data_IF_184772121943
#
_entry.id   IF_184772121943
#
_cell.length_a   1.000
_cell.length_b   1.000
_cell.length_c   1.000
_cell.angle_alpha   90.00
_cell.angle_beta   90.00
_cell.angle_gamma   90.00
#
_symmetry.space_group_name_H-M   'P 1'
#
loop_
_entity.id
_entity.type
_entity.pdbx_description
1 polymer ?
#
# COMPACT_ATOMS: atom_id res chain seq x y z
N UNK A 1 14.79 -15.66 7.85
CA UNK A 1 15.38 -15.07 6.77
C UNK A 1 14.25 -13.67 6.57
N UNK A 2 14.88 -12.67 6.98
CA UNK A 2 14.68 -11.26 6.81
C UNK A 2 13.30 -10.69 5.69
N UNK A 3 12.75 -10.03 5.90
CA UNK A 3 11.83 -9.21 5.06
C UNK A 3 12.53 -8.65 4.20
N UNK A 4 13.44 -8.05 4.60
CA UNK A 4 14.85 -7.57 3.10
C UNK A 4 15.52 -8.18 2.68
N UNK A 5 15.75 -9.77 2.70
CA UNK A 5 16.09 -10.83 2.09
C UNK A 5 15.19 -10.92 1.03
N UNK A 6 14.06 -11.45 1.15
CA UNK A 6 12.45 -11.73 1.07
C UNK A 6 12.20 -10.81 -0.10
N UNK A 7 11.95 -9.65 0.32
CA UNK A 7 11.29 -8.77 -0.88
C UNK A 7 12.15 -7.13 -1.22
N UNK A 8 13.49 -7.59 -0.51
CA UNK A 8 14.61 -6.33 -1.02
C UNK A 8 14.48 -5.89 -2.13
N UNK A 9 14.54 -7.03 -2.86
CA UNK A 9 14.90 -6.44 -4.98
C UNK A 9 13.70 -5.66 -5.06
N UNK A 10 12.51 -6.07 -4.56
CA UNK A 10 11.08 -5.57 -5.07
C UNK A 10 10.16 -4.52 -4.64
N UNK A 11 11.02 -4.42 -3.53
CA UNK A 11 10.10 -3.32 -2.66
C UNK A 11 11.17 -2.23 -2.27
N UNK A 12 10.44 -0.94 -2.36
CA UNK A 12 10.60 0.01 -1.49
C UNK A 12 10.14 0.80 -0.42
N UNK A 13 10.72 0.42 0.62
CA UNK A 13 9.80 1.43 1.99
C UNK A 13 9.92 3.07 1.85
N UNK A 14 8.75 3.79 2.01
CA UNK A 14 8.92 5.30 1.69
C UNK A 14 8.20 5.93 3.10
N UNK A 15 8.71 6.17 4.26
CA UNK A 15 8.30 6.86 5.42
C UNK A 15 7.80 8.19 5.15
N UNK A 16 6.10 8.62 5.21
CA UNK A 16 5.98 10.13 5.29
C UNK A 16 5.50 10.08 6.28
N UNK A 17 5.26 11.60 6.95
CA UNK A 17 4.85 12.33 7.77
C UNK A 17 3.61 12.96 7.35
N UNK A 18 2.55 12.15 7.78
CA UNK A 18 0.94 12.72 7.51
C UNK A 18 0.75 14.33 8.20
N UNK A 19 1.14 14.96 8.56
CA UNK A 19 1.00 16.05 9.06
C UNK A 19 2.00 17.19 8.66
N UNK A 20 2.91 16.46 7.78
CA UNK A 20 3.54 17.23 6.58
C UNK A 20 2.59 17.88 5.62
N UNK A 21 2.98 19.12 4.98
CA UNK A 21 2.53 19.21 3.18
C UNK A 21 2.51 17.78 2.38
N UNK A 22 3.89 17.39 1.84
CA UNK A 22 3.88 16.30 1.63
C UNK A 22 2.72 15.17 1.59
N UNK A 23 2.70 14.20 3.30
CA UNK A 23 2.05 13.43 3.65
C UNK A 23 0.63 13.56 3.94
N UNK A 24 0.10 15.24 3.96
CA UNK A 24 -1.33 15.36 3.84
C UNK A 24 -1.63 14.89 2.23
N UNK A 25 -0.96 15.63 1.06
CA UNK A 25 -1.32 15.46 -0.11
C UNK A 25 -1.64 13.83 -0.55
N UNK A 26 -0.54 13.16 -0.06
CA UNK A 26 -0.53 11.58 -0.40
C UNK A 26 -1.70 11.06 0.48
N UNK A 27 -1.94 11.46 1.56
CA UNK A 27 -2.71 10.97 2.33
C UNK A 27 -4.22 11.17 1.46
N UNK A 28 -4.50 11.99 0.84
CA UNK A 28 -5.44 12.46 -0.21
C UNK A 28 -5.52 11.59 -0.80
N UNK A 29 -4.51 11.83 -2.05
CA UNK A 29 -4.51 10.90 -2.74
C UNK A 29 -4.84 9.39 -2.75
N UNK A 30 -4.19 9.02 -1.73
CA UNK A 30 -4.50 7.54 -1.59
C UNK A 30 -5.80 7.08 -0.53
N UNK A 31 -6.92 7.99 -0.30
CA UNK A 31 -7.61 8.38 0.54
C UNK A 31 -7.45 7.50 1.80
N UNK A 32 -6.72 7.96 2.50
CA UNK A 32 -5.95 7.27 4.10
C UNK A 32 -6.60 8.43 5.17
N UNK A 33 -7.06 8.26 5.83
CA UNK A 33 -7.95 9.09 6.34
C UNK A 33 -7.36 9.14 8.51
N UNK A 34 -6.74 8.09 8.82
CA UNK A 34 -6.59 7.82 9.78
C UNK A 34 -5.12 7.16 10.15
N UNK A 35 -4.66 7.49 10.68
CA UNK A 35 -3.12 6.83 11.13
C UNK A 35 -2.99 5.60 12.46
N UNK A 36 -1.85 5.05 12.48
CA UNK A 36 -0.78 4.85 11.60
C UNK A 36 -1.47 4.00 9.94
N UNK A 37 -0.92 4.10 8.96
CA UNK A 37 -1.09 3.48 7.40
C UNK A 37 0.23 3.05 7.08
N UNK A 38 -0.71 2.13 6.50
CA UNK A 38 0.40 1.55 5.53
C UNK A 38 -0.45 1.43 3.58
N UNK A 39 0.51 2.35 2.54
CA UNK A 39 0.54 2.20 1.54
C UNK A 39 0.88 1.60 0.72
N UNK A 40 0.16 0.28 -0.40
CA UNK A 40 1.04 -0.22 -0.89
C UNK A 40 0.87 -0.21 -2.53
N UNK A 41 2.00 0.34 -3.38
CA UNK A 41 1.34 1.28 -4.86
C UNK A 41 2.66 0.10 -5.68
N UNK A 42 2.27 -0.15 -7.01
CA UNK A 42 2.75 -0.45 -7.50
C UNK A 42 3.58 0.82 -8.09
N UNK A 43 4.87 0.62 -9.14
CA UNK A 43 5.96 1.50 -9.62
C UNK A 43 5.63 2.78 -10.44
N UNK A 44 4.05 2.44 -10.44
CA UNK A 44 3.55 3.77 -11.41
C UNK A 44 2.51 4.47 -10.43
N UNK A 45 2.88 4.04 -8.93
CA UNK A 45 1.93 5.01 -7.78
C UNK A 45 0.64 4.74 -7.96
N UNK A 46 0.25 3.42 -8.96
CA UNK A 46 -1.01 2.88 -8.41
C UNK A 46 -1.33 2.55 -7.42
N UNK A 47 -2.75 2.44 -6.21
CA UNK A 47 -2.93 2.10 -5.56
C UNK A 47 -3.45 0.30 -5.75
N UNK A 48 -2.54 -0.29 -4.66
CA UNK A 48 -2.58 -1.56 -4.74
C UNK A 48 -3.43 -2.18 -3.65
N UNK A 49 -2.87 -1.70 -2.45
CA UNK A 49 -3.41 -1.96 -1.40
C UNK A 49 -2.99 -0.76 0.04
N UNK A 50 -4.29 -0.63 0.68
CA UNK A 50 -4.28 0.32 1.98
C UNK A 50 -4.66 -0.17 3.38
N UNK A 51 -4.31 -0.01 4.51
CA UNK A 51 -4.30 -0.71 5.38
C UNK A 51 -4.38 0.60 6.22
N UNK A 52 -5.32 0.53 7.23
CA UNK A 52 -5.52 1.65 8.60
C UNK A 52 -5.32 1.51 9.70
N UNK A 53 -5.15 2.24 10.67
CA UNK A 53 -5.62 1.66 12.34
C UNK A 53 -4.55 0.56 12.50
N UNK A 54 -5.08 -0.49 12.38
CA UNK A 54 -4.19 -2.24 12.48
C UNK A 54 -3.80 -2.84 11.67
N UNK A 55 -2.52 -2.57 11.72
CA UNK A 55 -1.40 -2.95 10.59
C UNK A 55 -1.21 -4.73 11.08
N UNK A 56 -1.36 -5.60 10.07
CA UNK A 56 -1.28 -7.40 10.44
C UNK A 56 0.23 -7.54 9.90
N UNK A 57 1.56 -7.68 10.64
CA UNK A 57 2.72 -7.65 9.29
C UNK A 57 2.26 -9.43 8.51
N UNK A 58 1.56 -10.42 9.03
CA UNK A 58 1.65 -11.91 8.13
C UNK A 58 0.48 -11.26 7.34
N UNK A 59 -0.41 -10.56 7.46
CA UNK A 59 -0.98 -10.60 6.15
C UNK A 59 -0.60 -9.34 4.88
N UNK A 60 0.06 -8.34 5.35
CA UNK A 60 1.30 -8.15 4.40
C UNK A 60 1.81 -8.67 3.51
N UNK A 61 2.54 -9.73 4.26
CA UNK A 61 3.69 -10.39 3.70
C UNK A 61 2.88 -11.77 2.64
N UNK A 62 1.36 -12.32 3.30
CA UNK A 62 1.07 -13.31 1.88
C UNK A 62 0.41 -12.11 1.28
N UNK A 63 -0.35 -10.88 1.02
CA UNK A 63 -0.12 -10.18 0.11
C UNK A 63 0.81 -9.93 -0.84
N UNK A 64 1.84 -9.29 -0.43
CA UNK A 64 2.88 -9.28 -1.20
C UNK A 64 3.64 -10.48 -2.34
N UNK A 65 3.19 -11.79 -1.52
CA UNK A 65 3.68 -12.75 -2.30
C UNK A 65 2.85 -13.10 -3.21
N UNK A 66 1.33 -12.50 -3.41
CA UNK A 66 0.19 -13.19 -4.20
C UNK A 66 0.68 -11.94 -5.30
N UNK A 67 0.82 -10.88 -5.10
CA UNK A 67 1.42 -10.06 -6.13
C UNK A 67 1.93 -9.87 -6.98
N UNK A 68 3.49 -10.44 -6.30
CA UNK A 68 5.12 -10.46 -6.87
C UNK A 68 4.18 -12.03 -8.02
N UNK A 69 3.35 -13.52 -7.16
CA UNK A 69 3.23 -13.93 -8.11
C UNK A 69 2.28 -13.88 -9.34
N UNK A 70 2.22 -12.42 -9.83
CA UNK A 70 1.09 -12.03 -10.74
C UNK A 70 -0.53 -12.38 -10.43
N UNK A 71 -0.78 -12.33 -8.91
CA UNK A 71 -2.12 -12.50 -8.90
C UNK A 71 -2.51 -10.77 -8.67
N UNK A 72 -2.34 -9.89 -9.61
CA UNK A 72 -3.42 -8.66 -9.76
C UNK A 72 -4.75 -9.16 -9.32
N UNK A 73 -5.22 -9.62 -8.38
CA UNK A 73 -6.91 -9.36 -7.77
C UNK A 73 -7.34 -7.86 -7.60
N UNK A 74 -7.85 -7.31 -9.22
CA UNK A 74 -8.40 -6.47 -9.36
C UNK A 74 -9.98 -6.09 -8.63
N UNK A 75 -9.87 -5.64 -7.53
CA UNK A 75 -11.42 -4.68 -7.11
C UNK A 75 -11.27 -3.58 -8.22
N UNK A 76 -12.34 -3.76 -9.31
CA UNK A 76 -12.54 -3.34 -10.16
C UNK A 76 -13.40 -2.12 -9.38
N UNK A 77 -12.80 -1.16 -8.99
CA UNK A 77 -13.72 0.21 -9.08
C UNK A 77 -14.57 0.41 -10.35
N UNK A 78 -15.10 -0.52 -10.51
CA UNK A 78 -16.57 0.16 -11.54
C UNK A 78 -17.27 0.98 -11.00
N UNK A 79 -17.23 2.43 -12.04
CA UNK A 79 -18.02 3.30 -11.61
C UNK A 79 -19.51 3.55 -10.81
N UNK A 80 -19.53 3.82 -10.20
CA UNK A 80 -21.56 4.52 -10.15
C UNK A 80 -21.14 6.18 -10.16
N UNK A 81 -21.19 6.24 -11.10
CA UNK A 81 -21.88 8.05 -11.83
C UNK A 81 -23.37 7.34 -11.11
N UNK A 82 -24.03 8.23 -10.90
CA UNK A 82 -25.19 8.33 -10.18
C UNK A 82 -25.94 9.61 -9.23
#
# INVERSE_FOLDING_TARGET
>A
MGWRDRYGRWLQVIRLDFLGPVGRTAARHYGVWLIPALVLTDGHADLLERQVALMDPHAIAGRLDRILAGGTGGTGVSGMAG
#
